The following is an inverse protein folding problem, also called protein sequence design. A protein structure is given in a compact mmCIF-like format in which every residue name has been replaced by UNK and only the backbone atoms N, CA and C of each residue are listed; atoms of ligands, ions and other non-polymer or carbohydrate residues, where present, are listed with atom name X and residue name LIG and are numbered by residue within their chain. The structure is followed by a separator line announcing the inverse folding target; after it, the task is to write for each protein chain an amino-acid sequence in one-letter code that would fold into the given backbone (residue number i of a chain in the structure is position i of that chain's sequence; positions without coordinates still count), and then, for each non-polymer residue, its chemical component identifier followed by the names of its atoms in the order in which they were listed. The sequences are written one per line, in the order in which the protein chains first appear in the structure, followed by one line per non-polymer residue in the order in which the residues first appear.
data_IF_964868070868
#
_entry.id   IF_964868070868
#
_cell.length_a   1.000
_cell.length_b   1.000
_cell.length_c   1.000
_cell.angle_alpha   90.00
_cell.angle_beta   90.00
_cell.angle_gamma   90.00
#
_symmetry.space_group_name_H-M   'P 1'
#
loop_
_entity.id
_entity.type
_entity.pdbx_description
1 polymer ?
#
# COMPACT_ATOMS: atom_id res chain seq x y z
N UNK A 1 -4.52 18.67 13.20
CA UNK A 1 -4.89 19.36 12.56
C UNK A 1 -5.05 18.52 11.05
N UNK A 2 -7.01 18.71 10.28
CA UNK A 2 -7.33 17.65 9.66
C UNK A 2 -7.30 18.20 8.19
N UNK A 3 -5.89 17.57 7.61
CA UNK A 3 -5.80 17.94 6.57
C UNK A 3 -6.48 17.43 5.16
N UNK A 4 -7.45 18.03 4.11
CA UNK A 4 -8.28 17.91 2.98
C UNK A 4 -8.05 17.23 2.01
N UNK A 5 -8.19 16.14 1.88
CA UNK A 5 -8.03 15.50 0.61
C UNK A 5 -7.47 16.76 -1.04
N UNK A 6 -6.52 15.98 -1.31
CA UNK A 6 -6.03 17.08 -3.17
C UNK A 6 -5.71 15.97 -3.94
N UNK A 7 -5.95 16.61 -4.97
CA UNK A 7 -5.69 16.33 -6.48
C UNK A 7 -4.39 15.47 -6.50
N UNK A 8 -3.70 14.64 -7.06
CA UNK A 8 -2.92 13.92 -7.26
C UNK A 8 -2.74 13.00 -8.25
N UNK A 9 -1.74 12.63 -9.22
CA UNK A 9 -1.18 11.88 -10.65
C UNK A 9 -0.98 10.74 -9.74
N UNK A 10 -1.54 9.74 -10.23
CA UNK A 10 -1.10 8.19 -10.05
C UNK A 10 -1.09 7.50 -11.23
N UNK A 11 -0.38 6.87 -11.39
CA UNK A 11 -0.36 5.59 -13.08
C UNK A 11 -1.12 6.56 -14.07
N UNK A 12 -0.61 8.04 -13.96
CA UNK A 12 -0.89 8.61 -15.37
C UNK A 12 -2.70 8.78 -15.32
N UNK A 13 -2.79 9.03 -14.23
CA UNK A 13 -4.35 9.43 -13.92
C UNK A 13 -4.33 10.41 -12.67
N UNK A 14 -5.41 11.28 -12.78
CA UNK A 14 -5.89 12.21 -11.33
C UNK A 14 -6.56 11.25 -10.38
N UNK A 15 -6.32 11.36 -8.98
CA UNK A 15 -7.13 10.78 -8.04
C UNK A 15 -6.87 11.83 -7.02
N UNK A 16 -8.03 11.47 -6.24
CA UNK A 16 -8.30 11.94 -4.66
C UNK A 16 -7.10 11.70 -3.75
N UNK A 17 -6.54 11.86 -2.99
CA UNK A 17 -5.40 11.35 -1.83
C UNK A 17 -5.91 12.23 -0.70
N UNK A 18 -6.02 11.66 0.28
CA UNK A 18 -6.29 11.89 1.94
C UNK A 18 -4.85 11.44 2.21
N UNK A 19 -4.22 12.69 2.30
CA UNK A 19 -2.35 12.78 2.62
C UNK A 19 -2.32 12.57 3.96
N UNK A 20 -3.71 11.99 5.26
CA UNK A 20 -2.99 11.95 6.26
C UNK A 20 -3.26 10.46 6.57
N UNK A 21 -4.01 9.69 5.61
CA UNK A 21 -4.19 8.43 5.68
C UNK A 21 -3.18 7.55 4.61
N UNK A 22 -2.60 8.40 3.77
CA UNK A 22 -1.84 7.75 2.87
C UNK A 22 -0.31 7.72 3.48
N UNK A 23 -0.08 9.13 4.65
CA UNK A 23 1.14 8.94 5.10
C UNK A 23 1.24 7.47 6.58
N UNK A 24 -0.15 7.86 7.20
CA UNK A 24 0.02 6.42 7.71
C UNK A 24 0.03 4.71 7.44
N UNK A 25 -0.61 4.91 5.68
CA UNK A 25 -0.08 3.97 4.92
C UNK A 25 1.17 3.56 4.78
N UNK A 26 1.86 4.27 4.88
CA UNK A 26 3.29 4.45 4.31
C UNK A 26 4.46 4.09 5.56
N UNK A 27 3.75 4.08 6.76
CA UNK A 27 4.64 4.27 8.27
C UNK A 27 4.45 2.65 8.69
N UNK A 28 2.70 2.07 8.31
CA UNK A 28 2.40 1.64 9.28
C UNK A 28 1.43 0.58 8.70
N UNK A 29 1.67 0.30 7.39
CA UNK A 29 1.39 -1.24 6.17
C UNK A 29 2.35 -2.31 6.42
N UNK A 30 1.58 -3.39 7.49
CA UNK A 30 2.08 -4.60 7.60
C UNK A 30 3.15 -4.80 6.38
N UNK A 31 2.40 -5.11 5.04
CA UNK A 31 3.19 -5.23 4.14
C UNK A 31 4.45 -4.46 3.97
N UNK A 32 5.04 -3.19 4.23
CA UNK A 32 5.77 -2.33 3.40
C UNK A 32 7.48 -2.41 4.71
N UNK A 33 6.50 -2.94 6.05
CA UNK A 33 7.13 -4.07 7.46
C UNK A 33 7.50 -5.41 7.67
N UNK A 34 6.87 -6.20 6.26
CA UNK A 34 7.63 -7.73 6.11
C UNK A 34 8.69 -8.08 5.80
N UNK A 35 9.33 -8.54 6.46
CA UNK A 35 10.33 -9.39 5.56
C UNK A 35 9.95 -10.47 4.28
N UNK A 36 8.53 -10.66 4.07
CA UNK A 36 8.49 -11.32 3.13
C UNK A 36 7.96 -10.80 1.60
N UNK A 37 8.04 -9.60 1.87
CA UNK A 37 7.72 -8.50 0.88
C UNK A 37 8.67 -8.14 0.31
N UNK A 38 8.89 -8.88 -0.80
CA UNK A 38 10.27 -9.25 -1.91
C UNK A 38 9.85 -9.27 -3.16
N UNK A 39 9.55 -7.97 -3.77
CA UNK A 39 8.82 -7.32 -5.06
C UNK A 39 9.93 -8.04 -6.16
N UNK A 40 9.27 -8.49 -7.28
CA UNK A 40 9.44 -9.13 -8.51
C UNK A 40 10.56 -9.70 -8.08
N UNK A 41 10.59 -10.50 -7.22
CA UNK A 41 11.26 -11.93 -6.71
C UNK A 41 9.93 -13.04 -6.69
N UNK A 42 10.97 -14.57 -7.40
CA UNK A 42 9.69 -15.63 -6.94
C UNK A 42 9.00 -16.09 -5.87
N UNK A 43 9.50 -15.58 -4.59
CA UNK A 43 9.20 -15.71 -3.42
C UNK A 43 8.02 -14.49 -2.53
N UNK A 44 7.83 -13.90 -3.38
CA UNK A 44 7.47 -12.55 -2.95
C UNK A 44 6.24 -13.29 -2.15
N UNK A 45 5.97 -12.18 -1.36
CA UNK A 45 4.79 -12.40 -0.65
C UNK A 45 3.30 -12.52 -1.55
N UNK A 46 2.60 -13.67 -1.60
CA UNK A 46 1.35 -13.63 -2.45
C UNK A 46 0.28 -12.60 -2.09
N UNK A 47 -0.10 -12.16 -0.67
CA UNK A 47 -0.57 -11.64 0.11
C UNK A 47 -0.50 -10.21 -0.48
N UNK A 48 0.93 -9.82 -0.41
CA UNK A 48 1.58 -8.54 -0.78
C UNK A 48 1.01 -8.16 -2.19
N UNK A 49 1.22 -9.60 -2.88
CA UNK A 49 1.16 -8.87 -4.49
C UNK A 49 0.12 -8.75 -4.60
N UNK A 50 -1.40 -9.91 -3.87
CA UNK A 50 -2.55 -9.57 -4.86
C UNK A 50 -3.00 -8.23 -4.62
N UNK A 51 -2.91 -7.83 -3.38
CA UNK A 51 -3.35 -6.60 -3.23
C UNK A 51 -2.38 -5.25 -3.80
N UNK A 52 -1.40 -5.39 -3.92
CA UNK A 52 -0.48 -4.55 -4.96
C UNK A 52 -1.51 -4.23 -6.53
N UNK A 53 -1.64 -5.33 -6.80
CA UNK A 53 -2.42 -5.68 -8.05
C UNK A 53 -3.75 -5.12 -8.38
N UNK A 54 -4.43 -4.86 -7.24
CA UNK A 54 -5.71 -4.15 -6.78
C UNK A 54 -5.32 -2.76 -7.16
N UNK A 55 -4.44 -2.29 -6.23
CA UNK A 55 -4.10 -0.81 -5.83
C UNK A 55 -3.27 -0.17 -7.40
N UNK A 56 -2.89 -1.25 -8.45
CA UNK A 56 -2.20 -0.81 -9.94
C UNK A 56 -3.88 -0.54 -10.27
N UNK A 57 -4.65 -1.71 -10.31
CA UNK A 57 -5.71 -1.67 -11.36
C UNK A 57 -6.84 -0.80 -11.03
N UNK A 58 -6.77 -0.40 -9.76
CA UNK A 58 -8.16 0.13 -9.25
C UNK A 58 -7.95 1.40 -9.29
N UNK A 59 -5.89 1.96 -8.91
CA UNK A 59 -5.63 3.47 -9.00
C UNK A 59 -6.27 3.59 -7.33
N UNK A 60 -5.54 2.94 -6.47
CA UNK A 60 -6.14 3.06 -5.20
C UNK A 60 -4.71 2.43 -4.21
N UNK A 61 -4.75 3.09 -2.96
CA UNK A 61 -4.37 2.90 -2.48
C UNK A 61 -4.68 1.99 -0.88
N UNK A 62 -4.17 1.16 -0.39
CA UNK A 62 -4.41 0.04 0.29
C UNK A 62 -3.41 -0.49 1.72
N UNK A 63 -3.84 0.38 3.11
CA UNK A 63 -2.79 -0.30 4.53
C UNK A 63 -3.41 -2.03 4.83
N UNK A 64 -2.01 -3.00 4.78
CA UNK A 64 -2.62 -4.03 5.65
C UNK A 64 -2.54 -3.53 6.57
N UNK A 65 -3.50 -4.11 7.95
CA UNK A 65 -3.31 -3.73 9.48
C UNK A 65 -3.27 -5.12 10.27
N UNK A 66 -3.45 -6.38 9.33
CA UNK A 66 -3.63 -7.37 9.86
C UNK A 66 -3.02 -8.50 8.28
N UNK A 67 -2.22 -9.71 9.06
CA UNK A 67 -1.57 -10.53 8.23
C UNK A 67 -1.37 -11.61 8.75
N UNK A 68 -1.78 -13.18 8.39
CA UNK A 68 -1.20 -14.48 8.98
C UNK A 68 -0.14 -14.38 9.03
N UNK A 69 0.34 -13.85 7.50
CA UNK A 69 2.05 -14.41 6.83
C UNK A 69 2.98 -13.11 7.36
N UNK A 70 2.55 -12.07 8.65
CA UNK A 70 3.35 -10.89 8.68
C UNK A 70 4.43 -11.89 9.49
N UNK A 71 5.97 -11.52 9.17
CA UNK A 71 6.92 -11.90 9.51
C UNK A 71 7.62 -9.70 9.87
N UNK A 72 8.13 -9.73 10.91
CA UNK A 72 8.77 -8.32 11.25
C UNK A 72 10.47 -8.42 10.69
N UNK A 73 10.20 -7.05 9.83
CA UNK A 73 11.66 -6.71 9.30
C UNK A 73 13.03 -6.51 10.66
#
# INVERSE_FOLDING_TARGET
MRQLPRKEVHYGKEVWVNPVTEKIRKHECLCLHCDRLKPAQPDNCKIAQNFYQICVQENVALAVTRCPLFVQK
#
